data_IF_431661479513
#
_entry.id   IF_431661479513
#
_cell.length_a   1.000
_cell.length_b   1.000
_cell.length_c   1.000
_cell.angle_alpha   90.00
_cell.angle_beta   90.00
_cell.angle_gamma   90.00
#
_symmetry.space_group_name_H-M   'P 1'
#
loop_
_entity.id
_entity.type
_entity.pdbx_description
1 polymer ?
#
# COMPACT_ATOMS: atom_id res chain seq x y z
N UNK A 1 -18.94 -10.64 0.77
CA UNK A 1 -18.38 -10.08 -0.19
C UNK A 1 -16.66 -9.73 -0.25
N UNK A 2 -16.52 -10.48 -1.35
CA UNK A 2 -14.92 -10.65 -1.58
C UNK A 2 -13.92 -9.25 -1.98
N UNK A 3 -12.79 -9.36 -0.46
CA UNK A 3 -12.32 -8.27 -0.71
C UNK A 3 -11.02 -8.57 -0.84
N UNK A 4 -10.08 -7.42 -1.63
CA UNK A 4 -9.30 -7.19 -1.54
C UNK A 4 -8.10 -5.78 -0.96
N UNK A 5 -7.18 -5.61 0.04
CA UNK A 5 -6.52 -4.82 0.54
C UNK A 5 -5.07 -4.77 -0.28
N UNK A 6 -4.66 -3.87 -1.01
CA UNK A 6 -3.51 -3.13 -1.98
C UNK A 6 -3.03 -2.16 -1.57
N UNK A 7 -1.81 -2.23 -1.92
CA UNK A 7 -0.55 -0.83 -1.57
C UNK A 7 0.31 -0.80 -3.68
N UNK A 8 1.04 0.21 -3.82
CA UNK A 8 1.74 0.00 -4.88
C UNK A 8 2.81 0.93 -4.33
N UNK A 9 3.65 0.54 -5.12
CA UNK A 9 5.57 1.37 -5.07
C UNK A 9 5.55 1.76 -6.01
N UNK A 10 6.53 3.09 -6.08
CA UNK A 10 6.31 3.80 -7.06
C UNK A 10 7.60 4.15 -7.88
N UNK A 11 8.20 4.81 -8.38
CA UNK A 11 9.39 5.91 -8.80
C UNK A 11 8.82 6.74 -9.90
N UNK A 12 9.99 7.90 -10.06
CA UNK A 12 9.91 8.88 -10.53
C UNK A 12 9.78 8.00 -12.38
N UNK A 13 9.01 8.79 -13.32
CA UNK A 13 8.98 8.06 -14.08
C UNK A 13 10.28 8.92 -15.36
N UNK A 14 11.31 8.43 -15.15
CA UNK A 14 12.06 9.14 -15.84
C UNK A 14 12.24 9.35 -17.14
N UNK A 15 11.76 8.39 -18.29
CA UNK A 15 11.23 8.37 -19.48
C UNK A 15 10.33 9.70 -19.89
N UNK A 16 9.08 9.73 -18.95
CA UNK A 16 8.28 11.02 -18.96
C UNK A 16 9.20 12.20 -18.95
N UNK A 17 9.79 12.52 -17.43
CA UNK A 17 10.84 13.41 -17.25
C UNK A 17 11.72 13.54 -18.37
N UNK A 18 12.14 12.81 -19.40
CA UNK A 18 13.35 13.28 -20.17
C UNK A 18 11.94 14.05 -21.00
N UNK A 19 11.53 13.29 -21.32
CA UNK A 19 10.64 14.23 -22.82
C UNK A 19 9.63 15.45 -22.29
N UNK A 20 9.49 16.04 -20.62
CA UNK A 20 8.44 17.04 -20.48
C UNK A 20 9.92 18.34 -20.60
N UNK A 21 11.16 17.24 -20.10
CA UNK A 21 12.09 18.37 -19.33
C UNK A 21 12.87 18.74 -20.86
N UNK A 22 12.82 17.87 -22.00
CA UNK A 22 13.78 18.19 -23.20
C UNK A 22 15.08 17.64 -22.88
N UNK A 23 15.49 16.54 -22.04
CA UNK A 23 16.47 16.23 -21.73
C UNK A 23 17.02 14.99 -22.60
N UNK A 24 18.12 15.04 -23.13
CA UNK A 24 18.83 13.66 -23.81
C UNK A 24 18.61 12.64 -22.91
N UNK A 25 19.36 11.52 -24.11
CA UNK A 25 19.64 9.82 -23.05
C UNK A 25 20.88 10.30 -22.27
N UNK A 26 22.01 11.30 -22.67
CA UNK A 26 22.65 11.31 -21.50
C UNK A 26 22.34 11.99 -20.02
N UNK A 27 21.50 12.28 -20.33
CA UNK A 27 20.74 12.67 -18.36
C UNK A 27 20.57 11.59 -17.73
N UNK A 28 21.19 10.98 -16.67
CA UNK A 28 21.30 10.28 -15.35
C UNK A 28 19.98 10.48 -14.98
N UNK A 29 19.46 9.34 -14.63
CA UNK A 29 17.89 8.59 -14.07
C UNK A 29 18.02 10.03 -12.58
N UNK A 30 18.79 10.04 -11.51
CA UNK A 30 18.70 10.73 -10.72
C UNK A 30 18.68 12.42 -11.14
N UNK A 31 18.93 12.91 -12.18
CA UNK A 31 19.04 14.34 -12.76
C UNK A 31 17.75 14.42 -12.97
N UNK A 32 17.19 13.72 -13.62
CA UNK A 32 15.69 13.67 -14.65
C UNK A 32 15.42 13.82 -13.40
N UNK A 33 14.76 13.05 -12.27
CA UNK A 33 14.13 12.97 -11.41
C UNK A 33 14.17 13.95 -10.12
N UNK A 34 15.39 14.35 -10.05
CA UNK A 34 14.98 15.40 -9.48
C UNK A 34 14.81 16.74 -9.69
N UNK A 35 14.95 16.82 -11.48
CA UNK A 35 14.76 17.97 -12.11
C UNK A 35 12.96 17.79 -12.20
N UNK A 36 12.56 16.80 -12.70
CA UNK A 36 11.36 16.29 -12.32
C UNK A 36 10.58 16.86 -11.54
N UNK A 37 11.16 16.60 -10.38
CA UNK A 37 10.43 16.95 -8.80
C UNK A 37 10.45 18.75 -8.56
N UNK A 38 11.68 19.46 -8.80
CA UNK A 38 11.60 20.38 -9.10
C UNK A 38 10.61 21.72 -9.83
N UNK A 39 10.20 20.92 -11.18
CA UNK A 39 9.71 20.95 -12.02
C UNK A 39 8.31 21.17 -11.62
N UNK A 40 7.85 19.75 -10.75
CA UNK A 40 7.08 19.54 -10.08
C UNK A 40 6.29 20.50 -9.00
N UNK A 41 7.35 20.69 -8.12
CA UNK A 41 7.37 21.81 -7.21
C UNK A 41 7.59 23.39 -6.70
N UNK A 42 7.16 24.14 -7.96
CA UNK A 42 7.64 25.31 -7.94
C UNK A 42 7.72 26.37 -6.81
N UNK A 43 6.96 25.86 -5.62
CA UNK A 43 6.80 26.57 -4.42
C UNK A 43 7.16 26.02 -3.30
N UNK A 44 8.59 24.71 -3.84
CA UNK A 44 9.14 23.80 -2.48
C UNK A 44 8.09 22.68 -2.24
N UNK A 45 8.82 21.90 -1.73
CA UNK A 45 8.51 19.86 -1.33
C UNK A 45 7.40 19.85 -1.67
N UNK A 46 6.88 19.09 -2.53
CA UNK A 46 5.92 18.22 -3.26
C UNK A 46 6.37 16.98 -3.38
N UNK A 47 5.52 15.96 -3.02
CA UNK A 47 5.38 14.87 -3.60
C UNK A 47 4.90 15.06 -4.93
N UNK A 48 5.59 14.02 -5.70
CA UNK A 48 5.26 14.03 -7.20
C UNK A 48 3.92 13.96 -7.83
N UNK A 49 3.33 14.92 -8.27
CA UNK A 49 1.95 14.43 -8.71
C UNK A 49 1.84 12.88 -9.40
N UNK A 50 0.51 12.48 -9.10
CA UNK A 50 0.43 10.86 -10.12
C UNK A 50 1.21 10.46 -11.30
N UNK A 51 0.88 11.53 -11.52
CA UNK A 51 1.26 10.87 -13.37
C UNK A 51 2.61 10.88 -13.85
N UNK A 52 3.29 11.36 -12.65
CA UNK A 52 5.02 11.51 -12.85
C UNK A 52 5.51 10.04 -11.98
N UNK A 53 4.68 9.31 -12.06
CA UNK A 53 4.97 8.03 -11.19
C UNK A 53 5.15 6.77 -12.34
N UNK A 54 5.89 6.03 -11.92
CA UNK A 54 6.12 4.84 -12.67
C UNK A 54 5.86 3.95 -11.35
N UNK A 55 5.40 2.50 -11.40
CA UNK A 55 4.74 1.33 -10.71
C UNK A 55 5.94 0.47 -11.02
N UNK A 56 6.46 0.04 -9.66
CA UNK A 56 8.14 -0.94 -9.61
C UNK A 56 7.62 -2.30 -8.56
N UNK A 57 6.08 -2.15 -8.19
CA UNK A 57 5.49 -3.06 -7.21
C UNK A 57 3.78 -2.83 -7.04
N UNK A 58 3.23 -3.95 -6.90
CA UNK A 58 2.00 -4.09 -6.72
C UNK A 58 1.30 -5.07 -5.63
N UNK A 59 1.30 -4.79 -4.59
CA UNK A 59 0.95 -6.12 -3.43
C UNK A 59 -0.28 -6.27 -3.31
N UNK A 60 -0.74 -7.75 -2.84
CA UNK A 60 -2.21 -7.76 -2.49
C UNK A 60 -2.83 -9.10 -1.28
N UNK A 61 -3.66 -8.34 -0.43
CA UNK A 61 -3.88 -9.45 0.64
C UNK A 61 -5.46 -10.01 -0.27
N UNK A 62 -5.60 -10.73 0.10
CA UNK A 62 -7.33 -11.28 -0.52
C UNK A 62 -7.84 -11.70 1.26
N UNK A 63 -8.93 -11.30 1.29
CA UNK A 63 -9.63 -11.83 2.72
C UNK A 63 -10.72 -12.17 2.10
N UNK A 64 -11.44 -13.55 2.57
CA UNK A 64 -12.53 -14.32 2.36
C UNK A 64 -13.96 -13.70 2.77
N UNK A 65 -14.97 -14.35 2.74
CA UNK A 65 -16.04 -13.94 3.16
C UNK A 65 -16.24 -14.29 4.80
N UNK A 66 -15.27 -14.76 5.23
CA UNK A 66 -15.07 -14.98 6.81
C UNK A 66 -14.36 -13.72 7.25
N UNK A 67 -13.25 -13.04 6.49
CA UNK A 67 -12.76 -12.25 7.06
C UNK A 67 -10.84 -12.83 7.33
N UNK A 68 -11.42 -14.09 6.72
CA UNK A 68 -9.89 -14.72 6.80
C UNK A 68 -8.94 -14.71 5.47
N UNK A 69 -7.53 -14.38 6.29
CA UNK A 69 -6.52 -14.25 5.27
C UNK A 69 -6.11 -15.20 4.26
N UNK A 70 -6.69 -15.24 2.73
CA UNK A 70 -6.28 -16.26 2.13
C UNK A 70 -5.14 -16.59 1.83
N UNK A 71 -4.31 -14.85 1.19
CA UNK A 71 -3.17 -14.67 0.27
C UNK A 71 -3.02 -13.49 0.74
N UNK A 72 -0.93 -13.58 0.40
CA UNK A 72 -1.00 -11.78 0.34
C UNK A 72 0.43 -12.50 -0.32
N UNK A 73 0.71 -11.24 -1.12
CA UNK A 73 1.77 -11.78 -2.26
C UNK A 73 1.70 -10.30 -3.07
N UNK A 74 3.18 -9.84 -3.54
CA UNK A 74 3.21 -8.94 -5.05
C UNK A 74 2.80 -9.85 -5.61
N UNK A 75 2.03 -8.74 -7.00
CA UNK A 75 2.14 -9.63 -8.24
C UNK A 75 2.59 -9.52 -8.77
N UNK A 76 2.67 -10.47 -10.40
CA UNK A 76 3.59 -10.64 -11.06
C UNK A 76 5.31 -11.03 -10.34
N UNK A 77 6.35 -11.24 -11.02
CA UNK A 77 7.71 -11.98 -10.41
C UNK A 77 8.52 -10.51 -10.92
N UNK A 78 9.71 -10.47 -9.76
CA UNK A 78 10.42 -9.65 -10.05
C UNK A 78 11.24 -9.30 -11.13
N UNK A 79 11.31 -8.39 -11.92
CA UNK A 79 11.48 -7.61 -12.99
C UNK A 79 10.64 -7.38 -13.81
N UNK A 80 9.42 -8.14 -13.63
CA UNK A 80 7.90 -8.02 -14.71
C UNK A 80 8.12 -6.59 -15.69
N UNK A 81 7.79 -6.42 -16.30
CA UNK A 81 7.61 -4.82 -17.12
C UNK A 81 6.37 -4.35 -16.72
N UNK A 82 6.62 -3.05 -16.09
CA UNK A 82 5.30 -2.32 -15.30
C UNK A 82 3.90 -2.81 -16.42
N UNK A 83 3.97 -2.39 -17.51
CA UNK A 83 2.67 -3.22 -18.16
C UNK A 83 2.20 -4.42 -17.50
N UNK A 84 2.83 -5.51 -17.43
CA UNK A 84 2.37 -6.55 -16.42
C UNK A 84 1.53 -6.56 -15.14
N UNK A 85 2.36 -5.83 -14.26
CA UNK A 85 2.11 -5.18 -12.63
C UNK A 85 0.51 -5.07 -12.92
N UNK A 86 0.32 -3.64 -14.18
CA UNK A 86 -0.95 -3.10 -13.92
C UNK A 86 -1.75 -3.78 -14.89
N UNK A 87 -1.48 -4.61 -15.85
CA UNK A 87 -2.18 -5.61 -16.24
C UNK A 87 -3.08 -6.29 -15.22
N UNK A 88 -2.18 -6.82 -14.47
CA UNK A 88 -3.06 -7.90 -13.29
C UNK A 88 -3.55 -6.94 -12.50
N UNK A 89 -3.35 -6.20 -12.13
CA UNK A 89 -3.96 -5.37 -10.81
C UNK A 89 -5.94 -5.15 -11.45
N UNK A 90 -6.26 -4.86 -12.96
CA UNK A 90 -6.91 -4.68 -13.34
C UNK A 90 -7.53 -6.15 -13.66
N UNK A 91 -6.89 -7.37 -14.09
CA UNK A 91 -7.16 -8.08 -14.18
C UNK A 91 -8.39 -8.81 -12.50
N UNK A 92 -7.34 -8.41 -11.62
CA UNK A 92 -8.15 -9.39 -10.17
C UNK A 92 -9.69 -8.83 -10.34
N UNK A 93 -9.29 -6.61 -10.45
CA UNK A 93 -10.78 -5.85 -10.56
C UNK A 93 -11.67 -6.78 -11.40
N UNK A 94 -11.21 -6.98 -12.87
CA UNK A 94 -12.74 -7.70 -13.93
C UNK A 94 -12.77 -8.68 -13.10
N UNK A 95 -12.21 -9.76 -12.78
CA UNK A 95 -12.56 -11.14 -12.86
C UNK A 95 -12.92 -11.66 -11.10
N UNK A 96 -12.95 -10.71 -9.88
CA UNK A 96 -13.23 -10.88 -8.90
C UNK A 96 -14.28 -9.72 -8.30
N UNK A 97 -13.84 -8.45 -8.83
CA UNK A 97 -14.70 -7.73 -8.76
C UNK A 97 -14.66 -7.22 -6.97
N UNK A 98 -13.86 -7.17 -6.17
CA UNK A 98 -13.38 -7.20 -4.83
C UNK A 98 -13.73 -5.76 -4.58
N UNK A 99 -14.24 -5.96 -3.39
CA UNK A 99 -13.75 -4.43 -2.29
C UNK A 99 -12.42 -3.98 -2.53
N UNK A 100 -12.12 -3.06 -3.00
CA UNK A 100 -10.81 -2.65 -2.84
C UNK A 100 -10.50 -1.73 -1.26
N UNK A 101 -9.31 -2.29 -0.71
CA UNK A 101 -9.01 -1.55 -0.14
C UNK A 101 -7.62 -1.29 0.23
N UNK A 102 -7.61 0.06 0.39
CA UNK A 102 -5.80 0.61 0.97
C UNK A 102 -5.88 2.02 1.60
N UNK A 103 -4.74 2.56 1.99
CA UNK A 103 -4.32 3.53 2.58
C UNK A 103 -3.96 4.50 1.83
N UNK A 104 -4.70 5.64 1.84
CA UNK A 104 -4.42 6.66 0.59
C UNK A 104 -4.67 6.23 -1.02
N UNK A 105 -5.67 5.00 -0.92
CA UNK A 105 -5.11 4.72 -2.36
C UNK A 105 -6.24 5.29 -3.52
N UNK A 106 -7.15 6.00 -2.75
CA UNK A 106 -7.82 7.37 -3.55
C UNK A 106 -7.30 8.35 -4.29
N UNK A 107 -6.67 8.85 -3.08
CA UNK A 107 -5.33 10.38 -3.01
C UNK A 107 -4.11 9.43 -4.27
N UNK A 108 -3.75 8.70 -4.09
CA UNK A 108 -2.37 8.06 -4.90
C UNK A 108 -2.67 7.25 -6.03
N UNK A 109 -3.09 5.80 -5.25
CA UNK A 109 -2.84 4.65 -5.79
C UNK A 109 -3.38 4.37 -7.20
N UNK A 110 -5.01 4.53 -6.86
CA UNK A 110 -5.97 4.06 -8.17
C UNK A 110 -5.67 5.17 -9.08
N UNK A 111 -5.52 6.70 -8.83
CA UNK A 111 -5.11 7.57 -9.64
C UNK A 111 -3.39 7.38 -10.52
N UNK A 112 -2.46 6.77 -9.76
CA UNK A 112 -1.67 6.33 -10.61
C UNK A 112 -1.61 4.76 -11.59
N UNK A 113 -2.41 4.05 -11.01
CA UNK A 113 -2.78 3.14 -11.73
C UNK A 113 -3.59 3.04 -12.91
N UNK A 114 -4.33 4.29 -12.97
CA UNK A 114 -5.39 4.79 -14.19
C UNK A 114 -4.40 5.19 -15.24
N UNK A 115 -3.52 6.16 -14.99
CA UNK A 115 -2.66 7.07 -15.70
C UNK A 115 -1.61 5.75 -16.56
N UNK A 116 -1.37 4.89 -15.90
CA UNK A 116 -0.49 3.74 -16.38
C UNK A 116 -0.90 2.78 -17.34
N UNK A 117 -2.12 2.53 -16.59
CA UNK A 117 -3.43 1.76 -18.11
C UNK A 117 -3.45 2.71 -19.02
N UNK A 118 -3.39 3.27 -19.13
CA UNK A 118 -3.32 4.51 -20.08
C UNK A 118 -2.31 4.56 -20.87
N UNK A 119 -1.40 4.59 -20.16
CA UNK A 119 0.03 4.31 -21.28
C UNK A 119 0.39 2.91 -21.47
N UNK A 120 -0.12 1.98 -20.98
CA UNK A 120 0.25 1.03 -21.34
C UNK A 120 -1.16 -0.26 -22.15
N UNK A 121 -2.13 0.76 -22.24
CA UNK A 121 -2.97 0.67 -23.13
C UNK A 121 -3.86 -0.78 -22.63
N UNK A 122 -4.05 -0.96 -21.09
CA UNK A 122 -4.72 -1.84 -21.00
C UNK A 122 -5.96 -1.30 -20.31
N UNK A 123 -6.96 -2.18 -20.67
CA UNK A 123 -8.61 -2.03 -20.45
C UNK A 123 -9.03 -2.74 -19.46
N UNK A 124 -9.98 -1.26 -18.88
CA UNK A 124 -9.80 -1.67 -17.67
C UNK A 124 -11.93 -1.22 -17.22
N UNK A 125 -12.60 -1.91 -18.38
CA UNK A 125 -14.06 -1.76 -18.17
C UNK A 125 -15.02 -2.25 -17.01
N UNK A 126 -14.73 -2.69 -16.25
CA UNK A 126 -15.04 -3.27 -15.06
C UNK A 126 -14.98 -2.06 -14.03
N UNK A 127 -13.83 -1.61 -13.77
CA UNK A 127 -13.52 -0.61 -13.22
C UNK A 127 -14.01 0.55 -13.13
N UNK A 128 -14.39 0.93 -14.22
CA UNK A 128 -15.62 2.22 -14.62
C UNK A 128 -16.67 1.99 -14.42
N UNK A 129 -17.22 0.44 -14.62
CA UNK A 129 -18.75 0.68 -14.60
C UNK A 129 -19.16 0.48 -12.97
N UNK A 130 -18.32 -0.02 -12.15
CA UNK A 130 -18.69 -0.60 -10.66
C UNK A 130 -18.23 1.33 -9.60
N UNK A 131 -18.46 0.84 -8.79
CA UNK A 131 -18.46 2.56 -7.75
C UNK A 131 -17.11 2.57 -7.30
N UNK A 132 -15.85 1.90 -8.26
CA UNK A 132 -14.44 2.04 -7.64
C UNK A 132 -14.17 3.73 -7.47
N UNK A 133 -14.46 4.38 -8.19
CA UNK A 133 -14.19 5.94 -8.54
C UNK A 133 -15.44 6.97 -7.64
N UNK A 134 -16.20 6.23 -6.73
CA UNK A 134 -17.36 7.11 -6.12
C UNK A 134 -16.53 7.80 -4.77
N UNK A 135 -15.99 8.59 -3.97
CA UNK A 135 -15.57 9.10 -3.43
C UNK A 135 -15.86 8.48 -2.15
N UNK A 136 -17.23 9.02 -1.68
CA UNK A 136 -18.15 8.97 -0.28
C UNK A 136 -19.02 7.47 -0.46
N UNK A 137 -18.61 6.54 -1.57
CA UNK A 137 -19.21 4.93 -1.53
C UNK A 137 -18.38 4.20 -1.71
N UNK A 138 -18.58 4.00 -0.38
CA UNK A 138 -17.25 3.00 0.40
C UNK A 138 -17.54 1.55 0.21
N UNK A 139 -18.33 0.82 -0.90
CA UNK A 139 -18.91 -0.01 -0.92
C UNK A 139 -18.08 -1.14 -2.09
N UNK A 140 -17.36 -0.29 -2.88
CA UNK A 140 -16.30 -1.15 -4.39
C UNK A 140 -14.90 -0.72 -3.49
N UNK A 141 -14.82 0.77 -3.37
CA UNK A 141 -13.43 0.84 -2.99
C UNK A 141 -13.51 1.86 -1.66
N UNK A 142 -12.92 1.76 -0.70
CA UNK A 142 -12.50 2.08 0.95
C UNK A 142 -11.27 2.37 0.89
N UNK A 143 -10.78 3.73 0.64
CA UNK A 143 -9.75 4.33 1.22
C UNK A 143 -9.82 4.70 2.55
N UNK A 144 -9.19 4.01 3.35
CA UNK A 144 -8.88 4.10 4.89
C UNK A 144 -8.53 5.28 5.30
N UNK A 145 -7.70 5.54 4.89
CA UNK A 145 -7.26 7.43 5.20
C UNK A 145 -8.49 8.59 5.10
N UNK A 146 -9.10 8.58 3.60
CA UNK A 146 -10.14 9.49 3.37
C UNK A 146 -11.47 8.99 4.60
N UNK A 147 -11.17 8.27 4.50
CA UNK A 147 -12.86 8.12 5.50
C UNK A 147 -12.68 8.11 6.59
N UNK A 148 -11.83 7.60 7.44
CA UNK A 148 -10.99 8.69 8.73
C UNK A 148 -11.01 9.34 9.16
N UNK A 149 -10.22 10.33 8.07
CA UNK A 149 -10.43 11.86 8.23
C UNK A 149 -11.92 12.81 8.01
N UNK A 150 -12.89 11.26 7.70
CA UNK A 150 -14.03 12.19 7.31
C UNK A 150 -14.56 12.88 6.29
N UNK A 151 -13.66 11.94 5.40
CA UNK A 151 -13.64 12.70 3.56
C UNK A 151 -12.27 14.22 3.38
N UNK A 152 -11.45 14.62 4.38
CA UNK A 152 -11.01 15.45 4.86
C UNK A 152 -11.42 16.64 5.74
N UNK A 153 -12.39 16.25 6.07
CA UNK A 153 -13.26 16.99 7.51
C UNK A 153 -12.02 17.22 8.86
N UNK A 154 -11.01 16.13 9.13
CA UNK A 154 -9.97 16.40 10.12
C UNK A 154 -8.69 16.21 9.34
N UNK A 155 -7.71 16.52 10.02
CA UNK A 155 -6.17 16.10 9.47
C UNK A 155 -6.04 15.08 8.99
N UNK A 156 -6.02 14.47 8.20
CA UNK A 156 -4.91 13.09 7.61
C UNK A 156 -4.16 12.78 8.52
N UNK A 157 -3.93 11.45 8.74
CA UNK A 157 -3.06 10.80 9.34
C UNK A 157 -2.27 9.73 8.75
N UNK A 158 -1.09 9.42 8.49
CA UNK A 158 -0.07 8.48 8.36
C UNK A 158 -0.35 7.01 8.35
N UNK A 159 0.30 6.36 7.98
CA UNK A 159 -0.06 4.41 8.20
C UNK A 159 0.02 4.28 9.06
N UNK A 160 1.42 4.33 9.58
CA UNK A 160 2.33 4.80 10.83
C UNK A 160 1.73 4.94 12.24
N UNK A 161 0.76 6.05 12.03
CA UNK A 161 0.35 6.79 12.98
C UNK A 161 -0.51 5.77 13.84
N UNK A 162 -1.52 5.70 12.31
CA UNK A 162 -2.65 4.51 12.71
C UNK A 162 -2.69 3.60 13.77
N UNK A 163 -1.16 2.86 12.71
CA UNK A 163 -0.59 1.47 13.14
C UNK A 163 -0.43 1.72 14.74
N UNK A 164 0.13 2.57 15.22
CA UNK A 164 0.75 2.85 16.26
C UNK A 164 -0.08 3.26 17.40
N UNK A 165 -1.58 3.69 16.49
CA UNK A 165 -2.48 3.62 18.01
C UNK A 165 -3.49 2.43 18.21
N UNK A 166 -3.44 1.48 17.18
CA UNK A 166 -4.07 0.11 17.07
C UNK A 166 -2.93 -0.87 17.56
N UNK A 167 -1.99 -0.61 18.38
CA UNK A 167 -1.00 -1.63 18.72
C UNK A 167 -0.51 -2.59 17.62
N UNK A 168 -0.60 -2.49 16.39
CA UNK A 168 0.06 -2.83 15.03
C UNK A 168 1.35 -2.82 14.54
N UNK A 169 1.96 -3.21 13.85
CA UNK A 169 3.34 -2.91 13.54
C UNK A 169 2.95 -2.23 12.29
N UNK A 170 3.60 -0.87 12.26
CA UNK A 170 3.53 -0.24 10.79
C UNK A 170 4.60 -0.48 10.22
N UNK A 171 5.33 0.22 9.05
CA UNK A 171 7.13 0.66 8.69
C UNK A 171 7.58 0.29 9.59
N UNK A 172 8.85 -0.80 9.12
CA UNK A 172 9.52 -1.51 9.84
C UNK A 172 11.09 -0.72 9.87
N UNK A 173 11.59 -0.21 8.41
CA UNK A 173 12.90 -0.24 8.07
C UNK A 173 13.10 0.77 7.13
N UNK A 174 12.02 0.91 5.98
CA UNK A 174 11.82 1.26 4.84
C UNK A 174 10.72 2.41 4.59
N UNK A 175 10.84 3.44 4.42
CA UNK A 175 9.90 4.71 3.98
C UNK A 175 9.55 4.49 2.40
N UNK A 176 8.77 5.00 2.21
CA UNK A 176 8.77 5.26 0.58
C UNK A 176 9.28 6.10 0.21
N UNK A 177 9.96 7.07 0.78
CA UNK A 177 11.47 8.03 0.22
C UNK A 177 12.67 7.29 -0.23
N UNK A 178 12.76 5.92 0.11
CA UNK A 178 13.95 5.26 0.26
C UNK A 178 13.93 4.15 -1.38
N UNK A 179 12.29 4.08 -1.57
CA UNK A 179 12.15 3.18 -2.77
C UNK A 179 12.65 3.54 -3.98
N UNK A 180 13.44 5.36 -4.05
CA UNK A 180 14.25 5.68 -5.57
C UNK A 180 15.39 5.14 -4.75
N UNK A 181 15.78 4.64 -3.96
CA UNK A 181 17.66 4.48 -3.58
C UNK A 181 17.60 2.94 -3.86
N UNK A 182 16.44 2.15 -3.16
CA UNK A 182 15.95 0.78 -3.72
C UNK A 182 16.14 0.09 -5.37
N UNK A 183 15.47 1.22 -5.88
CA UNK A 183 15.22 1.35 -7.65
C UNK A 183 16.44 1.11 -8.04
N UNK A 184 17.49 2.23 -7.49
CA UNK A 184 18.47 2.39 -8.48
C UNK A 184 19.75 1.76 -8.16
N UNK A 185 19.55 0.84 -7.20
CA UNK A 185 20.78 -0.46 -6.47
C UNK A 185 20.55 -1.60 -6.88
N UNK A 186 18.90 -1.29 -7.97
CA UNK A 186 18.46 -2.86 -8.90
C UNK A 186 17.50 -3.64 -7.11
N UNK A 187 17.13 -3.01 -5.70
CA UNK A 187 16.76 -4.18 -5.40
C UNK A 187 15.21 -4.00 -4.76
N UNK A 188 14.74 -4.54 -6.18
CA UNK A 188 12.98 -4.99 -6.78
C UNK A 188 12.82 -5.58 -5.64
N UNK A 189 13.41 -6.76 -5.18
CA UNK A 189 12.93 -7.56 -4.11
C UNK A 189 12.83 -6.89 -2.89
N UNK A 190 13.60 -5.95 -2.18
CA UNK A 190 13.42 -5.13 -1.12
C UNK A 190 11.82 -4.31 -1.44
N UNK A 191 12.09 -4.16 -2.27
CA UNK A 191 10.45 -2.53 -3.06
C UNK A 191 9.25 -3.33 -1.99
N UNK A 192 9.41 -4.97 -3.09
CA UNK A 192 8.34 -5.76 -3.24
C UNK A 192 7.97 -6.31 -1.90
N UNK A 193 8.90 -6.52 -0.90
CA UNK A 193 8.46 -7.24 0.50
C UNK A 193 8.02 -5.69 1.29
N UNK A 194 8.53 -4.77 0.97
CA UNK A 194 8.03 -3.49 1.78
C UNK A 194 6.44 -3.21 1.42
N UNK A 195 6.54 -3.53 0.15
CA UNK A 195 5.20 -3.40 -0.10
C UNK A 195 3.76 -4.37 0.64
N UNK A 196 4.29 -5.78 0.64
CA UNK A 196 4.00 -6.70 0.90
C UNK A 196 3.44 -6.30 2.56
N UNK A 197 4.19 -5.63 3.28
CA UNK A 197 4.19 -5.36 4.35
C UNK A 197 3.77 -4.32 4.97
N UNK A 198 3.37 -3.29 3.91
CA UNK A 198 2.44 -2.11 4.01
C UNK A 198 0.96 -2.62 3.64
N UNK A 199 0.79 -3.36 3.29
CA UNK A 199 -0.64 -4.29 2.90
C UNK A 199 -1.07 -5.07 4.03
N UNK A 200 0.00 -5.31 4.31
CA UNK A 200 -0.43 -6.03 5.88
C UNK A 200 -1.19 -5.69 6.97
N UNK A 201 0.24 -4.21 7.15
CA UNK A 201 -0.31 -3.36 7.95
C UNK A 201 -1.97 -2.65 8.02
N UNK A 202 -1.90 -2.24 6.56
CA UNK A 202 -3.49 -1.69 5.86
C UNK A 202 -4.52 -3.07 6.55
N UNK A 203 -4.15 -4.55 6.16
CA UNK A 203 -5.05 -5.26 6.32
C UNK A 203 -5.54 -5.30 8.21
N UNK A 204 -4.92 -5.81 8.97
CA UNK A 204 -4.99 -5.25 10.19
C UNK A 204 -5.76 -4.12 10.56
N UNK A 205 -5.54 -2.57 10.37
CA UNK A 205 -6.41 -1.77 10.54
C UNK A 205 -7.42 -1.98 9.94
N UNK A 206 -7.51 -2.59 8.74
CA UNK A 206 -9.17 -2.79 8.22
C UNK A 206 -9.79 -3.60 8.71
N UNK A 207 -9.03 -4.47 9.56
CA UNK A 207 -10.12 -5.50 10.59
C UNK A 207 -10.50 -5.03 11.79
N UNK A 208 -10.05 -3.73 12.28
CA UNK A 208 -10.46 -2.69 13.17
C UNK A 208 -11.70 -2.14 12.63
N UNK A 209 -11.08 -1.29 11.51
CA UNK A 209 -12.42 -0.46 10.82
C UNK A 209 -13.65 -1.53 10.70
N UNK A 210 -13.45 -2.63 9.88
CA UNK A 210 -14.51 -3.05 9.41
C UNK A 210 -15.32 -3.28 10.72
N UNK A 211 -14.57 -4.00 11.94
CA UNK A 211 -15.19 -4.17 12.86
C UNK A 211 -16.28 -3.16 13.61
N UNK A 212 -15.54 -2.04 13.65
CA UNK A 212 -16.03 -0.50 14.00
C UNK A 212 -17.16 0.08 13.33
N UNK A 213 -17.31 -0.50 11.78
CA UNK A 213 -18.27 -0.21 10.69
C UNK A 213 -19.68 -1.09 11.38
N UNK A 214 -19.33 -2.25 11.65
CA UNK A 214 -20.31 -3.54 11.42
C UNK A 214 -20.54 -4.15 10.66
N UNK A 215 -19.60 -4.28 9.77
CA UNK A 215 -19.13 -4.99 8.69
C UNK A 215 -18.85 -6.40 9.39
N UNK A 216 -17.55 -6.66 10.12
CA UNK A 216 -17.20 -7.40 10.83
C UNK A 216 -18.17 -7.60 12.79
N UNK A 217 -18.78 -8.93 12.86
CA UNK A 217 -18.46 -9.02 14.02
C UNK A 217 -17.12 -9.39 15.11
N UNK A 218 -17.18 -9.37 16.08
CA UNK A 218 -16.07 -9.62 17.20
C UNK A 218 -15.51 -10.78 16.90
N UNK A 219 -15.71 -11.79 16.47
CA UNK A 219 -15.13 -12.92 15.84
C UNK A 219 -14.67 -12.85 14.72
N UNK A 220 -15.33 -12.52 13.93
CA UNK A 220 -14.70 -11.65 12.19
C UNK A 220 -13.44 -11.49 12.79
N UNK A 221 -13.39 -10.19 12.84
CA UNK A 221 -12.25 -9.44 13.27
C UNK A 221 -10.78 -10.30 13.99
N UNK A 222 -11.41 -11.23 15.05
CA UNK A 222 -10.14 -11.82 15.68
C UNK A 222 -9.85 -12.83 14.52
N UNK A 223 -10.69 -13.35 13.50
CA UNK A 223 -9.82 -14.50 13.02
C UNK A 223 -9.15 -13.81 11.50
N UNK A 224 -9.78 -12.21 11.67
CA UNK A 224 -9.01 -11.59 10.53
C UNK A 224 -7.39 -11.41 11.11
N UNK A 225 -7.10 -11.26 12.35
CA UNK A 225 -5.82 -11.18 13.00
C UNK A 225 -5.21 -12.49 13.52
N UNK A 226 -5.79 -13.60 13.81
CA UNK A 226 -5.27 -14.96 13.96
C UNK A 226 -5.14 -15.13 12.51
N UNK A 227 -6.00 -15.20 11.37
CA UNK A 227 -4.95 -15.75 10.05
C UNK A 227 -3.61 -14.90 9.83
N UNK A 228 -3.88 -13.45 9.93
CA UNK A 228 -2.51 -12.86 9.62
C UNK A 228 -1.42 -13.55 10.65
N UNK A 229 -1.33 -13.50 12.01
CA UNK A 229 -0.45 -14.64 12.95
C UNK A 229 0.01 -15.78 11.87
N UNK A 230 -1.47 -16.64 11.51
CA UNK A 230 -0.75 -17.86 10.92
C UNK A 230 -0.25 -17.36 9.55
N UNK A 231 -0.06 -16.70 8.75
CA UNK A 231 0.50 -16.51 7.74
C UNK A 231 1.94 -16.17 8.13
N UNK A 232 1.88 -15.63 9.34
CA UNK A 232 3.27 -14.85 9.39
C UNK A 232 4.10 -16.43 10.21
N UNK A 233 3.31 -17.65 10.73
CA UNK A 233 3.80 -18.37 11.17
C UNK A 233 4.64 -19.21 10.13
N UNK A 234 5.70 -19.80 10.53
CA UNK A 234 6.38 -20.46 9.27
C UNK A 234 6.90 -19.70 8.46
N UNK A 235 6.75 -18.44 8.18
CA UNK A 235 8.00 -17.44 7.32
C UNK A 235 8.90 -17.52 7.96
N UNK A 236 10.22 -17.49 7.20
CA UNK A 236 11.52 -17.18 7.85
C UNK A 236 12.37 -16.03 7.27
N UNK A 237 11.68 -15.49 6.11
CA UNK A 237 12.06 -14.48 5.52
C UNK A 237 12.47 -13.09 6.58
N UNK A 238 13.27 -12.20 6.32
CA UNK A 238 13.76 -11.40 7.41
C UNK A 238 13.00 -10.77 7.44
N UNK A 239 11.72 -9.91 6.20
CA UNK A 239 11.01 -9.08 6.88
C UNK A 239 9.69 -9.69 7.51
N UNK A 240 9.24 -10.33 7.27
CA UNK A 240 8.35 -11.74 8.30
C UNK A 240 8.62 -11.74 9.36
N UNK A 241 9.66 -12.20 9.62
CA UNK A 241 10.64 -12.19 11.44
C UNK A 241 10.51 -10.83 12.00
N UNK A 242 10.89 -10.27 11.33
CA UNK A 242 11.07 -8.39 12.25
C UNK A 242 9.35 -8.01 12.15
N UNK A 243 8.49 -8.30 11.56
CA UNK A 243 7.02 -7.96 11.37
C UNK A 243 6.48 -8.63 12.87
N UNK A 244 7.30 -10.20 12.71
CA UNK A 244 5.68 -10.97 13.41
C UNK A 244 6.91 -10.43 15.23
N UNK A 245 7.80 -10.62 15.20
CA UNK A 245 8.79 -9.76 16.67
C UNK A 245 8.33 -8.07 17.34
N UNK A 246 7.48 -7.85 16.21
CA UNK A 246 7.26 -5.84 16.32
C UNK A 246 5.96 -6.17 17.24
N UNK A 247 5.36 -7.09 16.27
CA UNK A 247 4.21 -7.30 16.74
C UNK A 247 3.53 -7.82 18.25
N UNK A 248 4.68 -8.86 18.43
CA UNK A 248 4.53 -9.29 20.15
C UNK A 248 5.22 -8.55 20.29
N UNK A 249 5.87 -7.78 20.49
CA UNK A 249 6.56 -6.65 21.17
C UNK A 249 5.77 -6.07 21.43
N UNK A 250 4.72 -5.36 20.96
CA UNK A 250 3.61 -4.46 21.01
C UNK A 250 2.43 -4.85 22.15
N UNK A 251 2.33 -6.49 21.72
CA UNK A 251 1.29 -7.02 22.57
C UNK A 251 1.92 -7.52 23.81
N UNK A 252 3.67 -7.07 24.56
CA UNK A 252 3.78 -7.33 25.27
C UNK A 252 3.37 -6.41 26.60
N UNK A 253 3.31 -7.02 28.04
CA UNK A 253 2.61 -6.08 28.96
C UNK A 253 3.41 -5.34 29.65
N UNK A 254 3.18 -4.10 29.95
CA UNK A 254 4.05 -2.93 30.45
C UNK A 254 4.93 -3.15 31.14
N UNK A 255 4.86 -4.12 31.95
CA UNK A 255 5.26 -4.76 33.58
C UNK A 255 6.26 -5.43 33.54
N UNK A 256 7.18 -5.24 32.64
CA UNK A 256 8.67 -5.92 32.56
C UNK A 256 9.44 -4.07 32.58
N UNK A 257 9.44 -3.25 32.67
CA UNK A 257 10.43 -1.95 33.13
C UNK A 257 10.32 -1.24 34.18
N UNK A 258 9.04 -1.72 35.06
CA UNK A 258 9.50 -0.47 36.51
C UNK A 258 9.54 -1.76 37.19
N UNK A 259 10.87 -1.82 37.74
CA UNK A 259 11.39 -2.71 38.64
C UNK A 259 11.89 -1.33 39.73
N UNK A 260 11.03 -0.67 40.44
CA UNK A 260 10.87 -0.47 41.30
C UNK A 260 10.15 -0.97 42.38
N UNK A 261 11.01 -1.30 43.68
CA UNK A 261 10.29 -2.16 44.43
C UNK A 261 9.56 -0.95 45.71
N UNK A 262 8.45 -1.36 45.87
CA UNK A 262 7.85 -0.44 46.93
C UNK A 262 8.95 -0.47 48.28
N UNK A 263 9.05 0.89 48.80
CA UNK A 263 9.27 1.30 49.67
C UNK A 263 8.03 1.66 50.63
#
# INVERSE_FOLDING_TARGET
>A
MYEVVFDIETVPDVDLGRRMLGLGPEADAETVARRLAEAAAPHGRGFLKPVFHRVVAVAAAVLDDSGQLRRLAALGVPGDPEAVLVAEFFRVVREARPRLIGWNSGGFDLPVLVYRALRHRVAAPEFYAAAYRRRFDESMHLDLMDSLSGFGASPRVALDEMAALLGVPGKLDMDGRDVWSHWLDGDVAGIRAYCELDVLTTTLIYARYAFHRGWYDAERAARCEASVRAFLAGREEPHWVRFRQRWEALEAPEDAASGREPA
#
